data_IF_154607767536
#
_entry.id   IF_154607767536
#
_cell.length_a   1.000
_cell.length_b   1.000
_cell.length_c   1.000
_cell.angle_alpha   90.00
_cell.angle_beta   90.00
_cell.angle_gamma   90.00
#
_symmetry.space_group_name_H-M   'P 1'
#
loop_
_entity.id
_entity.type
_entity.pdbx_description
1 polymer ?
#
# COMPACT_ATOMS: atom_id res chain seq x y z
N UNK A 1 40.13 34.33 27.97
CA UNK A 1 40.16 32.52 27.43
C UNK A 1 39.01 32.87 26.71
N UNK A 2 39.19 33.05 25.00
CA UNK A 2 37.81 32.79 24.23
C UNK A 2 37.57 31.98 23.87
N UNK A 3 36.14 31.79 24.26
CA UNK A 3 35.60 30.54 24.09
C UNK A 3 35.00 30.50 22.19
N UNK A 4 35.17 29.86 21.08
CA UNK A 4 35.08 30.01 19.98
C UNK A 4 34.09 28.89 19.72
N UNK A 5 32.84 29.48 19.68
CA UNK A 5 31.35 29.07 19.35
C UNK A 5 31.45 28.26 18.27
N UNK A 6 32.14 27.34 17.91
CA UNK A 6 31.69 26.50 16.33
C UNK A 6 30.16 26.38 15.61
N UNK A 7 29.45 26.96 15.16
CA UNK A 7 28.14 26.75 14.68
C UNK A 7 27.77 25.33 13.89
N UNK A 8 27.59 24.76 13.95
CA UNK A 8 27.57 23.61 12.62
C UNK A 8 26.71 23.43 12.14
N UNK A 9 26.53 24.63 10.78
CA UNK A 9 25.52 24.92 9.77
C UNK A 9 24.67 23.15 9.35
N UNK A 10 23.98 22.38 9.61
CA UNK A 10 23.51 21.64 8.51
C UNK A 10 22.62 22.50 7.39
N UNK A 11 23.31 21.95 6.63
CA UNK A 11 23.20 22.25 4.92
C UNK A 11 21.83 20.81 5.00
N UNK A 12 20.52 21.49 4.80
CA UNK A 12 19.65 20.25 4.41
C UNK A 12 19.94 20.35 2.88
N UNK A 13 20.53 19.24 2.77
CA UNK A 13 19.91 19.17 0.64
C UNK A 13 18.87 18.68 0.79
N UNK A 14 18.37 19.47 0.17
CA UNK A 14 16.66 19.59 -0.82
C UNK A 14 17.06 18.07 -1.58
N UNK A 15 15.78 17.27 -0.48
CA UNK A 15 15.85 15.84 -1.07
C UNK A 15 15.01 16.11 -2.48
N UNK A 16 16.14 15.73 -3.44
CA UNK A 16 15.77 15.90 -4.91
C UNK A 16 14.82 14.45 -4.93
N UNK A 17 13.19 14.59 -5.24
CA UNK A 17 12.24 13.89 -5.57
C UNK A 17 12.73 13.44 -6.46
N UNK A 18 13.00 11.72 -6.16
CA UNK A 18 13.54 10.71 -6.98
C UNK A 18 12.25 10.51 -7.79
N UNK A 19 12.84 10.66 -9.08
CA UNK A 19 11.40 10.66 -10.45
C UNK A 19 11.13 9.15 -9.80
N UNK A 20 9.73 8.84 -9.56
CA UNK A 20 9.23 7.35 -9.39
C UNK A 20 9.80 6.45 -10.96
N UNK A 21 10.64 5.50 -10.56
CA UNK A 21 11.01 5.31 -12.04
C UNK A 21 9.77 3.87 -11.95
N UNK A 22 9.48 4.24 -13.47
CA UNK A 22 8.63 3.38 -13.83
C UNK A 22 9.16 1.71 -14.34
N UNK A 23 8.52 0.93 -13.38
CA UNK A 23 9.18 -0.58 -13.40
C UNK A 23 8.84 -0.94 -15.05
N UNK A 24 10.01 -1.60 -16.27
CA UNK A 24 9.95 -1.93 -17.18
C UNK A 24 10.53 -3.07 -17.56
N UNK A 25 10.50 -3.62 -18.60
CA UNK A 25 10.70 -5.00 -19.07
C UNK A 25 11.55 -4.50 -20.58
N UNK A 26 12.87 -5.05 -20.59
CA UNK A 26 12.97 -4.74 -22.29
C UNK A 26 12.66 -5.60 -22.94
N UNK A 27 12.08 -5.48 -23.71
CA UNK A 27 11.75 -5.88 -25.40
C UNK A 27 12.75 -5.92 -25.98
N UNK A 28 13.38 -6.76 -26.98
CA UNK A 28 13.87 -6.55 -28.16
C UNK A 28 13.27 -7.16 -29.73
N UNK A 29 12.83 -5.56 -30.14
CA UNK A 29 11.87 -6.26 -31.39
C UNK A 29 12.22 -7.07 -32.42
N UNK A 30 11.41 -8.24 -33.00
CA UNK A 30 11.46 -9.17 -33.90
C UNK A 30 11.06 -8.77 -35.35
N UNK A 31 11.24 -9.14 -36.19
CA UNK A 31 10.95 -9.21 -37.28
C UNK A 31 9.03 -8.81 -37.54
N UNK A 32 8.89 -8.25 -38.25
CA UNK A 32 7.55 -8.07 -38.34
C UNK A 32 6.61 -7.69 -37.29
N UNK A 33 7.30 -7.15 -35.91
CA UNK A 33 6.63 -6.95 -35.06
C UNK A 33 6.00 -5.00 -35.24
N UNK A 34 4.77 -4.55 -34.41
CA UNK A 34 4.38 -3.28 -34.33
C UNK A 34 4.12 -3.38 -32.81
N UNK A 35 3.99 -2.19 -32.32
CA UNK A 35 3.67 -1.79 -30.96
C UNK A 35 2.46 -1.73 -31.05
N UNK A 36 1.45 -2.17 -31.74
CA UNK A 36 -0.08 -3.37 -31.26
C UNK A 36 -0.03 -4.52 -30.99
N UNK A 37 1.25 -5.03 -31.65
CA UNK A 37 0.90 -6.09 -31.49
C UNK A 37 1.72 -6.97 -30.44
N UNK A 38 3.18 -5.84 -30.33
CA UNK A 38 3.82 -5.64 -28.97
C UNK A 38 2.66 -6.17 -27.84
N UNK A 39 2.09 -5.06 -27.63
CA UNK A 39 1.06 -4.32 -26.76
C UNK A 39 0.47 -5.74 -26.49
N UNK A 40 -0.62 -6.21 -27.85
CA UNK A 40 -1.27 -7.53 -27.46
C UNK A 40 -0.53 -8.68 -26.79
N UNK A 41 0.70 -8.91 -26.80
CA UNK A 41 1.42 -9.93 -26.45
C UNK A 41 1.37 -9.72 -24.75
N UNK A 42 1.96 -8.43 -24.62
CA UNK A 42 2.21 -8.10 -23.11
C UNK A 42 0.87 -7.70 -22.24
N UNK A 43 -0.03 -6.69 -22.63
CA UNK A 43 -1.35 -6.33 -22.05
C UNK A 43 -2.50 -7.34 -22.57
N UNK A 44 -2.42 -8.40 -23.54
CA UNK A 44 -3.53 -8.73 -23.86
C UNK A 44 -4.84 -8.18 -24.96
N UNK A 45 -3.92 -6.66 -24.90
CA UNK A 45 -4.98 -5.56 -25.77
C UNK A 45 -3.91 -4.73 -27.03
N UNK A 46 -4.11 -4.50 -28.10
CA UNK A 46 -3.33 -3.94 -29.39
C UNK A 46 -3.53 -2.52 -28.99
N UNK A 47 -5.11 -2.18 -28.66
CA UNK A 47 -5.18 -0.48 -28.21
C UNK A 47 -3.90 0.29 -27.32
N UNK A 48 -3.43 -0.61 -26.17
CA UNK A 48 -2.76 -0.38 -25.28
C UNK A 48 -1.28 -0.29 -25.24
N UNK A 49 -1.34 -0.17 -26.88
CA UNK A 49 0.06 0.23 -27.03
C UNK A 49 0.79 2.02 -26.84
N UNK A 50 -0.34 2.36 -26.91
CA UNK A 50 0.23 4.22 -26.00
C UNK A 50 0.89 3.78 -25.10
N UNK A 51 0.59 3.41 -24.26
CA UNK A 51 1.59 3.08 -22.76
C UNK A 51 2.94 3.02 -23.24
N UNK A 52 3.35 1.59 -24.06
CA UNK A 52 4.77 1.54 -24.90
C UNK A 52 5.40 2.79 -25.23
N UNK A 53 4.37 3.59 -26.49
CA UNK A 53 5.07 4.44 -26.83
C UNK A 53 4.83 5.57 -26.25
N UNK A 54 4.71 6.27 -24.82
CA UNK A 54 4.84 6.86 -23.50
C UNK A 54 6.21 6.85 -23.35
N UNK A 55 6.06 5.36 -22.64
CA UNK A 55 7.31 5.51 -21.94
C UNK A 55 8.72 5.02 -22.75
N UNK A 56 8.30 4.98 -24.19
CA UNK A 56 9.70 5.08 -24.92
C UNK A 56 9.55 6.61 -26.07
N UNK A 57 9.09 7.74 -25.48
CA UNK A 57 9.25 9.17 -26.07
C UNK A 57 8.42 8.74 -27.60
N UNK A 58 7.98 7.85 -27.88
CA UNK A 58 7.47 7.42 -29.54
C UNK A 58 6.06 8.56 -29.89
N UNK A 59 6.17 9.61 -30.18
CA UNK A 59 5.52 10.70 -30.83
C UNK A 59 4.17 10.63 -31.63
N UNK A 60 4.77 9.77 -32.70
CA UNK A 60 3.80 9.52 -33.90
C UNK A 60 4.16 7.31 -33.79
N UNK A 61 2.74 6.60 -34.44
CA UNK A 61 3.00 5.45 -34.68
C UNK A 61 4.28 5.21 -36.04
N UNK A 62 4.95 4.37 -36.05
CA UNK A 62 6.05 4.32 -36.49
C UNK A 62 6.02 2.71 -37.29
N UNK A 63 6.92 2.06 -37.95
CA UNK A 63 7.55 0.79 -38.42
C UNK A 63 8.88 0.27 -36.62
N UNK A 64 8.75 -0.68 -36.39
CA UNK A 64 9.71 -0.51 -35.61
C UNK A 64 10.45 -1.90 -36.31
N UNK A 65 12.32 -1.36 -35.83
CA UNK A 65 13.05 -1.55 -36.79
C UNK A 65 13.45 -3.03 -35.52
N UNK A 66 13.76 -4.22 -36.29
CA UNK A 66 14.13 -5.75 -36.03
C UNK A 66 15.81 -4.97 -34.72
N UNK A 67 15.53 -5.83 -33.65
CA UNK A 67 16.65 -5.75 -32.79
C UNK A 67 16.74 -4.44 -31.90
N UNK A 68 15.87 -3.20 -31.86
CA UNK A 68 15.51 -2.36 -31.45
C UNK A 68 14.92 -2.77 -30.08
N UNK A 69 14.94 -1.89 -28.93
CA UNK A 69 14.94 -2.32 -27.26
C UNK A 69 13.70 -0.80 -27.17
N UNK A 70 12.88 -1.57 -26.59
CA UNK A 70 11.48 -0.94 -25.96
C UNK A 70 11.79 -1.56 -24.76
N UNK A 71 10.97 -0.43 -23.90
CA UNK A 71 10.76 -0.53 -22.43
C UNK A 71 9.08 -0.48 -22.26
N UNK A 72 8.65 -1.90 -21.70
CA UNK A 72 7.54 -1.94 -21.76
C UNK A 72 7.17 -1.53 -20.28
N UNK A 73 6.55 -0.80 -20.27
CA UNK A 73 6.08 -0.16 -18.81
C UNK A 73 4.97 -1.48 -17.83
N UNK A 74 5.17 -1.71 -16.68
CA UNK A 74 4.32 -2.59 -15.79
C UNK A 74 3.77 -2.42 -14.60
N UNK A 75 2.80 -2.29 -14.18
CA UNK A 75 2.50 -3.14 -12.65
C UNK A 75 3.08 -3.68 -11.98
N UNK A 76 3.44 -3.20 -10.83
CA UNK A 76 4.27 -3.89 -9.68
C UNK A 76 3.34 -4.69 -8.75
N UNK A 77 3.77 -5.64 -8.73
CA UNK A 77 3.18 -6.26 -7.71
C UNK A 77 4.62 -6.16 -6.24
N UNK A 78 4.04 -5.81 -5.50
CA UNK A 78 5.26 -6.12 -4.42
C UNK A 78 4.01 -6.69 -2.95
N UNK A 79 4.88 -7.34 -1.91
CA UNK A 79 4.29 -7.98 -0.79
C UNK A 79 4.91 -7.19 0.20
N UNK A 80 4.44 -6.36 0.84
CA UNK A 80 4.68 -5.82 2.03
C UNK A 80 5.46 -6.20 3.49
N UNK A 81 6.37 -5.50 4.02
CA UNK A 81 7.22 -6.12 5.14
C UNK A 81 5.92 -5.11 6.22
N UNK A 82 6.88 -5.23 7.87
CA UNK A 82 6.42 -5.36 8.12
C UNK A 82 6.72 -3.72 8.51
N UNK A 83 5.82 -2.63 9.10
CA UNK A 83 5.79 -1.02 9.80
C UNK A 83 5.37 -0.83 7.57
N UNK A 84 5.39 -0.95 6.62
CA UNK A 84 4.73 -0.68 5.31
C UNK A 84 3.28 0.50 5.97
N UNK A 85 2.95 1.37 5.58
CA UNK A 85 1.98 2.29 5.21
C UNK A 85 1.92 2.85 3.75
N UNK A 86 0.26 2.74 3.01
CA UNK A 86 0.18 3.29 1.81
C UNK A 86 1.30 4.50 1.94
N UNK A 87 0.94 5.71 2.63
CA UNK A 87 1.70 6.35 2.65
C UNK A 87 3.04 6.59 2.14
N UNK A 88 4.24 5.38 2.94
CA UNK A 88 5.49 5.14 2.62
C UNK A 88 5.92 4.34 1.38
N UNK A 89 5.06 3.76 0.73
CA UNK A 89 4.75 2.96 -0.12
C UNK A 89 4.46 3.92 -1.16
N UNK A 90 3.45 4.38 -1.22
CA UNK A 90 3.21 5.87 -1.90
C UNK A 90 4.26 6.94 -2.55
N UNK A 91 4.50 7.24 -1.66
CA UNK A 91 6.21 7.84 -1.47
C UNK A 91 7.11 7.42 -2.49
N UNK A 92 7.33 5.84 -2.20
CA UNK A 92 8.03 5.16 -2.78
C UNK A 92 8.13 4.99 -4.11
N UNK A 93 6.89 4.53 -4.32
CA UNK A 93 6.47 4.35 -5.83
C UNK A 93 5.91 5.00 -6.49
N UNK A 94 5.25 6.20 -6.01
CA UNK A 94 4.38 6.87 -6.78
C UNK A 94 5.01 8.24 -6.64
N UNK A 95 5.63 8.70 -5.91
CA UNK A 95 6.72 9.68 -6.02
C UNK A 95 5.94 10.81 -4.72
N UNK A 96 5.00 10.44 -4.39
CA UNK A 96 4.26 11.22 -3.31
C UNK A 96 3.64 10.75 -2.20
N UNK A 97 3.69 10.81 -0.97
CA UNK A 97 3.18 10.14 0.02
C UNK A 97 1.49 10.52 -0.17
N UNK A 98 0.75 11.40 -0.16
CA UNK A 98 -0.64 11.72 -0.47
C UNK A 98 -1.22 10.74 -1.17
N UNK A 99 -0.55 10.12 -1.88
CA UNK A 99 -1.26 9.09 -3.37
C UNK A 99 -1.44 7.74 -2.18
N UNK A 100 -1.39 8.10 -1.12
CA UNK A 100 -1.39 6.54 -0.44
C UNK A 100 -2.98 6.23 -0.21
N UNK A 101 -4.07 7.29 0.30
CA UNK A 101 -5.40 7.06 -0.52
C UNK A 101 -5.73 6.25 -1.76
N UNK A 102 -4.99 6.87 -2.93
CA UNK A 102 -5.28 6.36 -4.02
C UNK A 102 -4.60 4.59 -4.16
N UNK A 103 -3.73 4.13 -3.12
CA UNK A 103 -3.43 3.08 -3.52
C UNK A 103 -4.17 1.90 -2.67
N UNK A 104 -4.60 2.66 -1.95
CA UNK A 104 -5.19 1.93 -0.94
C UNK A 104 -6.69 1.42 -1.76
N UNK A 105 -7.28 2.34 -2.16
CA UNK A 105 -8.12 2.49 -2.85
C UNK A 105 -8.25 1.52 -4.32
N UNK A 106 -7.20 1.90 -5.49
CA UNK A 106 -6.41 0.54 -6.44
C UNK A 106 -6.46 -0.89 -5.46
N UNK A 107 -6.01 -1.01 -4.36
CA UNK A 107 -5.73 -2.56 -3.94
C UNK A 107 -7.48 -3.05 -3.17
N UNK A 108 -8.36 -1.95 -3.34
CA UNK A 108 -9.74 -2.36 -2.68
C UNK A 108 -9.76 -2.29 -1.20
N UNK A 109 -9.15 -1.28 -0.50
CA UNK A 109 -8.37 -1.36 0.84
C UNK A 109 -8.69 -0.25 1.40
N UNK A 110 -9.46 0.14 2.63
CA UNK A 110 -9.72 1.10 3.15
C UNK A 110 -8.18 1.78 3.70
N UNK A 111 -8.29 3.53 3.19
CA UNK A 111 -6.71 3.71 3.22
C UNK A 111 -6.83 4.41 5.27
N UNK A 112 -7.92 3.94 5.67
CA UNK A 112 -7.47 4.31 7.23
C UNK A 112 -7.10 3.16 8.36
N UNK A 113 -7.16 1.89 7.21
CA UNK A 113 -6.88 0.40 7.72
C UNK A 113 -5.61 0.03 7.64
N UNK A 114 -4.37 -0.24 8.64
CA UNK A 114 -3.28 -0.47 9.10
C UNK A 114 -2.87 -1.72 8.06
N UNK A 115 -1.86 -1.31 7.25
CA UNK A 115 -1.61 -2.37 6.10
C UNK A 115 -0.53 -3.45 6.83
N UNK A 116 -1.20 -5.05 6.89
CA UNK A 116 -0.48 -6.02 7.08
C UNK A 116 0.29 -6.59 6.61
N UNK A 117 1.85 -6.57 7.29
CA UNK A 117 2.91 -7.50 6.56
C UNK A 117 2.45 -8.57 5.72
N UNK A 118 2.76 -9.03 4.68
CA UNK A 118 2.86 -10.18 3.63
C UNK A 118 1.18 -10.05 2.57
N UNK A 119 0.74 -8.62 2.78
CA UNK A 119 0.13 -8.19 1.79
C UNK A 119 0.64 -8.36 0.66
N UNK A 120 -0.08 -8.60 -0.63
CA UNK A 120 -0.14 -8.49 -1.96
C UNK A 120 -0.72 -7.01 -2.36
N UNK A 121 0.16 -5.83 -2.63
CA UNK A 121 -0.31 -5.31 -3.44
C UNK A 121 0.00 -4.99 -5.17
N UNK A 122 -0.73 -4.50 -5.58
CA UNK A 122 -0.59 -3.94 -7.19
C UNK A 122 -0.07 -2.57 -7.22
N UNK A 123 1.13 -2.42 -7.36
CA UNK A 123 1.88 -0.66 -7.42
C UNK A 123 1.09 -0.17 -9.52
N UNK A 124 0.58 0.31 -9.26
CA UNK A 124 0.46 1.53 -10.92
C UNK A 124 1.37 2.14 -11.26
N UNK A 125 1.45 1.57 -12.80
CA UNK A 125 2.88 2.32 -13.22
C UNK A 125 2.31 3.83 -13.55
N UNK A 126 2.72 4.87 -13.54
CA UNK A 126 2.68 6.34 -14.27
C UNK A 126 3.13 6.82 -15.55
N UNK A 127 2.16 7.11 -16.35
CA UNK A 127 3.34 8.08 -17.58
C UNK A 127 2.78 9.49 -17.36
N UNK A 128 4.27 10.12 -18.05
CA UNK A 128 3.73 11.63 -17.55
C UNK A 128 2.98 11.92 -19.39
N UNK A 129 1.70 12.78 -18.72
CA UNK A 129 1.05 13.17 -19.99
C UNK A 129 1.56 14.83 -20.14
N UNK A 130 1.59 15.37 -21.31
CA UNK A 130 1.88 16.63 -21.59
C UNK A 130 1.30 16.86 -22.45
N UNK A 131 0.31 18.32 -22.31
CA UNK A 131 -0.91 18.71 -22.74
C UNK A 131 -0.18 19.61 -24.01
N UNK A 132 -0.86 19.21 -24.97
CA UNK A 132 -0.13 19.76 -26.52
C UNK A 132 -0.33 21.11 -27.00
N UNK A 133 -2.03 21.23 -26.07
CA UNK A 133 -2.68 22.25 -25.75
C UNK A 133 -3.93 22.55 -25.03
N UNK A 134 -4.64 23.23 -25.23
CA UNK A 134 -5.81 23.15 -24.13
C UNK A 134 -6.62 21.79 -23.94
N UNK A 135 -6.30 21.03 -22.64
CA UNK A 135 -7.03 19.56 -23.12
C UNK A 135 -7.94 19.86 -21.69
N UNK A 136 -8.91 18.73 -21.39
CA UNK A 136 -9.90 18.83 -20.14
C UNK A 136 -9.26 17.25 -19.53
N UNK A 137 -9.33 17.05 -18.40
CA UNK A 137 -9.44 16.08 -17.59
C UNK A 137 -10.33 15.02 -18.37
N UNK A 138 -11.73 15.02 -18.79
CA UNK A 138 -12.27 13.91 -19.69
C UNK A 138 -11.74 13.57 -20.79
N UNK A 139 -11.12 14.58 -21.37
CA UNK A 139 -10.48 14.17 -22.83
C UNK A 139 -9.34 13.75 -22.65
N UNK A 140 -8.42 13.73 -21.90
CA UNK A 140 -7.26 12.82 -20.71
C UNK A 140 -7.73 11.54 -20.49
N UNK A 141 -8.84 11.69 -19.68
CA UNK A 141 -9.20 10.10 -19.03
C UNK A 141 -9.94 9.04 -19.95
N UNK A 142 -10.67 9.88 -21.04
CA UNK A 142 -11.14 9.60 -22.13
C UNK A 142 -9.77 8.88 -23.11
N UNK A 143 -8.90 9.44 -23.66
CA UNK A 143 -7.19 8.96 -23.97
C UNK A 143 -7.24 7.18 -23.27
N UNK A 144 -6.74 7.67 -22.17
CA UNK A 144 -5.91 6.63 -21.33
C UNK A 144 -7.01 5.46 -20.86
N UNK A 145 -8.25 5.83 -20.57
CA UNK A 145 -8.98 4.50 -19.58
C UNK A 145 -9.90 4.75 -20.85
N UNK A 146 -10.26 5.41 -21.59
CA UNK A 146 -11.97 4.80 -23.13
C UNK A 146 -12.84 5.12 -21.65
N UNK A 147 -12.25 5.68 -21.01
CA UNK A 147 -13.51 6.83 -19.74
C UNK A 147 -13.11 8.03 -18.97
N UNK A 148 -14.33 8.35 -19.55
CA UNK A 148 -14.00 9.95 -18.89
C UNK A 148 -14.26 10.12 -17.68
N UNK A 149 -14.97 9.21 -16.67
CA UNK A 149 -15.55 8.93 -15.37
C UNK A 149 -14.21 9.30 -14.86
N UNK A 150 -13.23 8.79 -15.42
CA UNK A 150 -11.60 9.10 -14.50
C UNK A 150 -11.49 10.57 -14.46
N UNK A 151 -11.83 11.19 -14.96
CA UNK A 151 -11.52 12.34 -14.88
C UNK A 151 -11.09 12.98 -13.70
N UNK A 152 -12.00 12.75 -12.66
CA UNK A 152 -11.62 13.68 -11.10
C UNK A 152 -10.71 12.64 -10.47
N UNK A 153 -10.51 11.19 -11.21
CA UNK A 153 -9.56 10.58 -10.05
C UNK A 153 -7.85 11.15 -10.80
N UNK A 154 -7.89 11.70 -12.03
CA UNK A 154 -6.63 12.41 -12.63
C UNK A 154 -6.53 13.60 -11.35
N UNK A 155 -7.48 13.96 -11.55
CA UNK A 155 -7.66 15.78 -10.89
C UNK A 155 -7.35 15.39 -10.17
N UNK A 156 -7.38 14.78 -8.69
CA UNK A 156 -6.73 14.08 -7.56
C UNK A 156 -5.78 13.43 -7.37
N UNK A 157 -5.64 12.69 -8.02
CA UNK A 157 -4.03 12.40 -7.83
C UNK A 157 -3.55 13.25 -8.45
N UNK A 158 -3.19 14.09 -9.03
CA UNK A 158 -2.13 15.18 -9.59
C UNK A 158 -2.50 16.67 -8.40
N UNK A 159 -3.56 16.78 -7.46
CA UNK A 159 -3.80 17.69 -6.37
C UNK A 159 -3.99 18.77 -7.18
N UNK A 160 -5.12 18.59 -8.41
CA UNK A 160 -5.13 20.02 -8.93
C UNK A 160 -6.84 19.91 -8.79
N UNK A 161 -6.42 21.46 -8.53
CA UNK A 161 -8.02 22.40 -8.36
C UNK A 161 -8.81 23.19 -9.77
N UNK A 162 -8.64 22.54 -11.00
CA UNK A 162 -9.14 23.14 -12.40
C UNK A 162 -9.75 22.09 -12.91
N UNK A 163 -10.00 22.29 -14.30
CA UNK A 163 -10.65 21.58 -14.76
C UNK A 163 -10.14 20.92 -15.98
N UNK A 164 -8.68 21.57 -16.41
CA UNK A 164 -7.96 20.90 -17.35
C UNK A 164 -6.87 21.48 -17.36
N UNK A 165 -5.52 20.88 -18.13
CA UNK A 165 -4.24 21.66 -18.29
C UNK A 165 -4.49 23.18 -19.90
N UNK A 166 -3.58 23.82 -19.57
CA UNK A 166 -2.95 24.30 -20.51
C UNK A 166 -1.93 23.89 -21.48
N UNK A 167 -1.31 24.28 -22.45
CA UNK A 167 -0.12 23.88 -23.37
C UNK A 167 1.05 23.45 -22.15
N UNK A 168 1.72 22.47 -22.71
CA UNK A 168 3.19 22.53 -22.48
C UNK A 168 2.91 22.03 -20.94
N UNK A 169 1.24 22.33 -19.59
CA UNK A 169 1.82 21.83 -18.94
C UNK A 169 2.06 19.86 -18.85
N UNK A 170 1.94 19.64 -17.31
CA UNK A 170 2.32 18.22 -17.43
C UNK A 170 1.59 17.36 -16.28
N UNK A 171 1.17 16.07 -16.10
CA UNK A 171 0.67 15.42 -15.30
C UNK A 171 1.29 14.01 -14.98
N UNK A 172 1.33 13.92 -13.87
CA UNK A 172 1.09 11.99 -13.77
C UNK A 172 -0.12 11.05 -14.13
N UNK A 173 -0.21 10.04 -15.04
CA UNK A 173 -1.48 9.31 -15.50
C UNK A 173 -1.39 8.02 -14.43
N UNK A 174 -1.60 7.75 -13.75
CA UNK A 174 -1.73 5.79 -13.27
C UNK A 174 -2.59 5.53 -13.78
N UNK A 175 -1.50 4.13 -14.45
CA UNK A 175 -2.26 3.48 -15.32
C UNK A 175 -2.77 2.13 -14.41
N UNK A 176 -3.92 1.97 -14.45
CA UNK A 176 -4.54 0.80 -13.48
C UNK A 176 -5.13 0.14 -13.91
N UNK A 177 -5.60 -0.04 -15.54
CA UNK A 177 -6.28 -0.95 -16.03
C UNK A 177 -5.65 -1.99 -17.15
N UNK A 178 -4.27 -2.33 -16.51
CA UNK A 178 -3.30 -2.84 -17.59
C UNK A 178 -2.91 -4.43 -16.63
N UNK A 179 -3.00 -5.41 -17.27
CA UNK A 179 -2.22 -6.72 -16.11
C UNK A 179 -0.89 -7.15 -17.52
N UNK A 180 -0.51 -7.56 -16.90
CA UNK A 180 0.69 -8.38 -18.11
C UNK A 180 -0.04 -9.93 -17.83
N UNK A 181 0.49 -10.32 -18.70
CA UNK A 181 -0.13 -11.56 -19.00
C UNK A 181 0.91 -12.76 -18.54
N UNK A 182 0.12 -13.44 -17.58
CA UNK A 182 0.81 -14.37 -16.57
C UNK A 182 2.15 -14.75 -17.63
N UNK A 183 2.70 -15.27 -18.29
CA UNK A 183 3.52 -15.95 -19.01
C UNK A 183 4.72 -14.60 -19.02
N UNK A 184 4.68 -13.36 -18.53
CA UNK A 184 5.18 -12.39 -18.87
C UNK A 184 5.59 -11.18 -17.17
N UNK A 185 5.14 -12.31 -16.58
CA UNK A 185 5.45 -11.82 -14.96
C UNK A 185 6.80 -11.96 -14.85
N UNK A 186 7.19 -11.34 -13.85
CA UNK A 186 8.49 -11.50 -13.47
C UNK A 186 8.93 -12.23 -12.32
N UNK A 187 9.63 -13.51 -11.99
CA UNK A 187 9.39 -14.30 -10.75
C UNK A 187 9.12 -13.26 -9.33
N UNK A 188 9.09 -13.99 -8.06
CA UNK A 188 8.39 -13.43 -7.24
C UNK A 188 9.39 -13.34 -6.60
N UNK A 189 9.71 -12.51 -5.69
CA UNK A 189 11.19 -12.64 -5.04
C UNK A 189 10.75 -13.58 -3.36
N UNK A 190 12.00 -14.36 -3.33
CA UNK A 190 12.07 -15.23 -2.39
C UNK A 190 11.45 -14.71 -0.93
N UNK A 191 11.78 -13.39 -0.41
CA UNK A 191 11.81 -13.13 0.38
C UNK A 191 10.21 -12.51 1.03
N UNK A 192 9.44 -11.99 -0.15
CA UNK A 192 8.06 -12.08 -0.72
C UNK A 192 7.46 -13.15 -0.17
N UNK A 193 7.74 -14.37 -1.24
CA UNK A 193 7.17 -15.27 -0.45
C UNK A 193 7.12 -15.86 0.84
N UNK A 194 8.38 -15.60 1.55
CA UNK A 194 8.51 -15.98 2.96
C UNK A 194 7.24 -15.45 3.79
N UNK A 195 7.44 -13.90 3.44
CA UNK A 195 6.57 -12.64 4.40
C UNK A 195 4.78 -13.53 3.88
N UNK A 196 4.32 -13.91 2.52
CA UNK A 196 3.48 -14.30 2.23
C UNK A 196 2.89 -15.45 2.89
N UNK A 197 3.47 -16.67 3.41
CA UNK A 197 3.79 -17.61 4.10
C UNK A 197 3.17 -17.51 5.09
N UNK A 198 4.15 -16.58 5.91
CA UNK A 198 3.70 -15.97 7.46
C UNK A 198 2.57 -15.48 7.48
N UNK A 199 2.12 -14.30 6.74
CA UNK A 199 0.15 -13.75 6.72
C UNK A 199 -0.47 -14.69 6.83
N UNK A 200 -0.46 -15.70 5.92
CA UNK A 200 -1.26 -16.99 5.60
C UNK A 200 -1.08 -18.02 6.82
N UNK A 201 -0.11 -18.14 7.60
CA UNK A 201 0.35 -18.87 8.95
C UNK A 201 -0.79 -17.81 9.73
N UNK A 202 -0.47 -16.87 10.41
CA UNK A 202 -1.06 -15.75 11.49
C UNK A 202 -2.16 -15.80 11.36
N UNK A 203 -2.86 -15.41 9.52
CA UNK A 203 -3.98 -15.51 9.53
C UNK A 203 -4.79 -16.67 10.56
N UNK A 204 -4.75 -17.86 10.15
CA UNK A 204 -5.03 -19.50 10.06
C UNK A 204 -5.04 -19.52 11.20
N UNK A 205 -3.71 -18.93 12.11
CA UNK A 205 -3.72 -19.06 13.72
C UNK A 205 -4.92 -18.30 14.46
N UNK A 206 -4.93 -17.39 14.34
CA UNK A 206 -6.14 -16.23 14.61
C UNK A 206 -7.49 -16.57 14.39
N UNK A 207 -7.82 -17.05 13.02
CA UNK A 207 -9.00 -17.52 12.69
C UNK A 207 -9.78 -18.78 13.61
N UNK A 208 -8.28 -19.58 13.71
CA UNK A 208 -9.38 -20.91 14.56
C UNK A 208 -8.79 -20.49 16.14
N UNK A 209 -7.95 -19.63 17.27
CA UNK A 209 -7.63 -19.73 17.98
C UNK A 209 -8.26 -18.05 19.19
N UNK A 210 -8.63 -17.59 18.29
CA UNK A 210 -9.67 -15.74 18.90
C UNK A 210 -10.76 -16.49 19.08
N UNK A 211 -11.81 -17.05 18.57
CA UNK A 211 -13.30 -17.86 19.05
C UNK A 211 -13.00 -18.54 20.26
N UNK A 212 -11.87 -19.33 20.53
CA UNK A 212 -11.48 -20.29 21.52
C UNK A 212 -10.85 -19.57 22.88
N UNK A 213 -9.64 -18.29 22.32
CA UNK A 213 -9.55 -17.13 23.31
C UNK A 213 -10.82 -16.84 24.46
N UNK A 214 -11.54 -16.50 23.42
CA UNK A 214 -12.44 -15.57 24.17
C UNK A 214 -13.38 -16.49 24.70
N UNK A 215 -13.87 -17.68 24.37
CA UNK A 215 -14.68 -18.90 25.02
C UNK A 215 -13.73 -18.81 26.44
N UNK A 216 -12.14 -18.72 26.54
CA UNK A 216 -11.20 -19.33 27.55
C UNK A 216 -11.31 -18.38 28.65
N UNK A 217 -11.38 -16.63 27.71
CA UNK A 217 -11.55 -15.93 28.57
C UNK A 217 -13.06 -15.59 29.76
N UNK A 218 -14.41 -16.06 28.67
CA UNK A 218 -15.50 -16.17 29.73
C UNK A 218 -15.61 -17.70 30.68
N UNK A 219 -14.78 -18.01 30.69
CA UNK A 219 -14.71 -19.83 31.57
C UNK A 219 -13.54 -19.70 32.68
N UNK A 220 -12.78 -17.97 32.48
CA UNK A 220 -11.62 -17.77 33.51
C UNK A 220 -10.52 -18.45 33.37
N UNK A 221 -10.05 -19.59 31.95
CA UNK A 221 -8.91 -20.20 31.86
C UNK A 221 -8.01 -19.27 31.24
N UNK A 222 -7.48 -18.46 31.94
CA UNK A 222 -6.35 -17.65 31.81
C UNK A 222 -5.14 -18.10 30.87
N UNK A 223 -4.71 -19.04 31.43
CA UNK A 223 -3.45 -19.47 31.19
C UNK A 223 -3.39 -20.37 29.51
N UNK A 224 -4.82 -20.74 29.28
CA UNK A 224 -5.86 -20.95 28.00
C UNK A 224 -5.23 -20.23 26.81
N UNK A 225 -5.90 -18.58 26.97
CA UNK A 225 -5.40 -17.58 26.56
C UNK A 225 -3.73 -17.17 26.48
N UNK A 226 -3.12 -17.42 27.02
CA UNK A 226 -1.80 -16.70 26.52
C UNK A 226 -0.76 -17.90 25.63
N UNK A 227 -1.67 -19.61 25.80
CA UNK A 227 -1.30 -20.38 24.97
C UNK A 227 -1.63 -20.52 23.55
N UNK A 228 -3.18 -19.75 23.73
CA UNK A 228 -3.15 -19.69 22.23
C UNK A 228 -3.02 -18.10 21.16
N UNK A 229 -2.72 -17.26 21.97
CA UNK A 229 -2.31 -16.03 21.81
C UNK A 229 -0.97 -15.67 21.59
N UNK A 230 0.18 -16.98 21.88
CA UNK A 230 1.55 -16.55 22.11
C UNK A 230 1.92 -16.54 20.58
N UNK A 231 2.36 -17.12 19.66
CA UNK A 231 2.43 -17.47 18.67
C UNK A 231 2.08 -16.63 17.55
N UNK A 232 0.92 -15.82 17.99
CA UNK A 232 0.61 -14.73 16.71
C UNK A 232 1.15 -14.00 16.31
N UNK A 233 1.53 -13.42 15.27
CA UNK A 233 2.31 -12.39 15.13
C UNK A 233 1.13 -11.46 14.26
N UNK A 234 1.14 -10.15 15.45
CA UNK A 234 -0.28 -9.24 14.78
C UNK A 234 0.76 -8.13 14.16
N UNK A 235 0.91 -8.07 13.26
CA UNK A 235 1.82 -7.30 12.40
C UNK A 235 1.53 -7.64 10.73
N UNK A 236 1.40 -9.39 11.09
CA UNK A 236 0.44 -10.07 9.53
C UNK A 236 -1.01 -10.29 9.37
N UNK A 237 -1.60 -9.60 10.90
CA UNK A 237 -3.25 -9.98 10.92
C UNK A 237 -3.89 -8.71 10.28
N UNK A 238 -5.18 -8.89 9.87
CA UNK A 238 -6.00 -7.69 9.45
C UNK A 238 -6.21 -7.20 10.79
N UNK A 239 -6.68 -5.53 10.19
CA UNK A 239 -7.01 -4.98 11.77
C UNK A 239 -7.68 -5.36 13.25
N UNK A 240 -9.01 -5.95 12.26
CA UNK A 240 -9.75 -6.85 13.56
C UNK A 240 -9.46 -7.87 14.64
N UNK A 241 -8.75 -8.56 13.68
CA UNK A 241 -8.01 -9.99 14.28
C UNK A 241 -7.30 -9.34 15.25
N UNK A 242 -5.88 -8.12 14.32
CA UNK A 242 -5.15 -7.91 15.92
C UNK A 242 -5.71 -7.15 17.18
N UNK A 243 -6.76 -6.33 16.56
CA UNK A 243 -6.96 -5.78 17.92
C UNK A 243 -7.63 -6.96 19.15
N UNK A 244 -8.57 -8.03 18.40
CA UNK A 244 -8.94 -9.25 19.05
C UNK A 244 -7.45 -9.89 19.93
N UNK A 245 -6.33 -10.06 19.10
CA UNK A 245 -5.39 -10.93 19.67
C UNK A 245 -4.34 -10.20 21.12
N UNK A 246 -4.15 -8.80 20.46
CA UNK A 246 -3.53 -7.72 21.58
C UNK A 246 -4.64 -7.48 22.38
N UNK A 247 -6.01 -7.39 22.52
CA UNK A 247 -7.28 -7.20 23.54
C UNK A 247 -6.98 -8.44 24.15
N UNK A 248 -7.19 -9.52 24.08
CA UNK A 248 -6.88 -11.09 24.65
C UNK A 248 -5.68 -11.32 25.19
N UNK A 249 -4.52 -10.42 24.65
CA UNK A 249 -3.33 -10.75 25.64
C UNK A 249 -2.74 -9.46 26.84
N UNK A 250 -3.44 -8.49 26.31
CA UNK A 250 -3.44 -7.39 27.11
C UNK A 250 -4.81 -7.89 28.43
N UNK A 251 -6.01 -8.30 28.40
CA UNK A 251 -6.98 -8.87 29.83
C UNK A 251 -6.21 -10.61 30.17
N UNK A 252 -5.25 -11.25 29.65
CA UNK A 252 -4.74 -12.22 30.52
C UNK A 252 -3.57 -11.63 30.77
N UNK A 253 -2.46 -10.62 30.97
CA UNK A 253 -2.35 -10.14 31.84
C UNK A 253 -2.49 -9.50 32.70
N UNK A 254 -3.01 -8.51 32.73
CA UNK A 254 -4.13 -7.78 33.75
C UNK A 254 -4.76 -8.59 34.66
N UNK A 255 -4.88 -9.71 34.09
CA UNK A 255 -5.92 -11.10 35.21
C UNK A 255 -4.51 -11.74 35.83
N UNK A 256 -3.74 -11.90 35.58
CA UNK A 256 -2.35 -12.31 35.89
C UNK A 256 -2.08 -11.76 37.12
N UNK A 257 -1.93 -10.18 36.66
CA UNK A 257 -1.57 -8.87 37.56
C UNK A 257 -0.53 -8.12 36.80
N UNK A 258 0.27 -9.24 35.69
CA UNK A 258 0.88 -8.08 34.97
C UNK A 258 0.60 -6.37 34.16
N UNK A 259 0.87 -5.62 35.08
CA UNK A 259 0.41 -4.32 34.76
C UNK A 259 0.82 -3.77 33.15
N UNK A 260 2.17 -3.92 33.15
CA UNK A 260 2.95 -3.69 31.96
C UNK A 260 2.91 -3.91 30.83
N UNK A 261 2.78 -5.05 30.69
CA UNK A 261 2.17 -6.21 29.86
C UNK A 261 1.05 -6.03 29.30
N UNK A 262 0.06 -5.73 29.94
CA UNK A 262 -1.36 -4.93 29.86
C UNK A 262 -1.55 -4.04 29.21
N UNK A 263 -0.79 -2.80 29.73
CA UNK A 263 -0.80 -1.33 29.24
C UNK A 263 -0.49 -1.30 27.93
N UNK A 264 0.76 -2.03 27.57
CA UNK A 264 1.15 -2.54 26.20
C UNK A 264 0.71 -3.11 25.45
N UNK A 265 -0.23 -4.17 25.10
CA UNK A 265 -0.95 -4.88 24.51
C UNK A 265 -2.53 -4.13 24.24
N UNK A 266 -2.85 -3.04 25.50
CA UNK A 266 -4.05 -2.20 25.04
C UNK A 266 -3.83 -0.81 24.27
N UNK A 267 -2.24 -0.82 24.07
CA UNK A 267 -1.93 0.54 23.28
C UNK A 267 -1.23 -0.07 21.87
N UNK A 268 -1.53 -1.31 21.81
CA UNK A 268 -1.01 -1.81 20.97
C UNK A 268 -2.75 -1.90 19.79
N UNK A 269 -3.31 -2.23 20.66
CA UNK A 269 -5.29 -2.24 20.13
C UNK A 269 -5.37 -0.18 20.11
N UNK A 270 -5.09 0.22 20.74
CA UNK A 270 -5.07 2.06 20.47
C UNK A 270 -4.52 1.90 19.15
N UNK A 271 -3.34 2.03 19.00
CA UNK A 271 -2.53 1.80 17.55
C UNK A 271 -3.15 1.70 16.33
N UNK A 272 -3.83 0.59 16.94
CA UNK A 272 -4.82 0.06 15.13
C UNK A 272 -6.20 0.62 15.55
N UNK A 273 -6.73 1.11 15.98
CA UNK A 273 -8.51 2.23 15.74
C UNK A 273 -8.40 2.74 17.59
N UNK A 274 -7.94 3.72 17.49
CA UNK A 274 -8.07 5.00 18.36
C UNK A 274 -9.48 5.47 18.83
N UNK A 275 -10.43 4.76 18.24
CA UNK A 275 -11.83 5.15 18.64
C UNK A 275 -12.51 3.83 19.42
N UNK A 276 -11.36 2.80 19.70
CA UNK A 276 -11.96 1.73 20.26
C UNK A 276 -12.35 1.83 22.04
N UNK A 277 -13.38 1.68 21.69
CA UNK A 277 -13.92 1.11 23.83
C UNK A 277 -14.54 0.23 24.47
N UNK A 278 -13.98 0.01 25.75
CA UNK A 278 -14.42 -1.29 26.00
C UNK A 278 -15.42 -0.53 26.96
N UNK A 279 -16.48 -1.24 27.38
CA UNK A 279 -17.88 -0.69 28.01
C UNK A 279 -17.56 -1.96 29.44
N UNK A 280 -18.12 -0.46 30.21
CA UNK A 280 -17.99 -0.79 31.93
C UNK A 280 -18.27 -1.77 32.07
N UNK A 281 -19.17 -2.47 31.71
CA UNK A 281 -20.24 -3.02 32.34
C UNK A 281 -19.73 -4.99 31.98
N UNK A 282 -18.96 -4.90 31.05
CA UNK A 282 -18.38 -5.79 30.26
C UNK A 282 -16.21 -6.52 30.88
N UNK A 283 -16.28 -5.09 31.98
CA UNK A 283 -14.82 -5.52 32.25
C UNK A 283 -14.67 -5.19 33.76
N UNK A 284 -13.85 -6.01 34.58
CA UNK A 284 -13.74 -5.52 36.03
C UNK A 284 -13.12 -3.73 35.96
N UNK A 285 -13.33 -2.93 37.18
CA UNK A 285 -12.56 -1.96 37.70
C UNK A 285 -11.29 -2.01 37.20
N UNK A 286 -10.62 -2.96 37.50
CA UNK A 286 -8.60 -3.03 37.72
C UNK A 286 -8.83 -2.98 35.78
N UNK A 287 -9.24 -2.98 34.99
CA UNK A 287 -9.12 -4.07 34.10
C UNK A 287 -9.29 -2.39 33.39
N UNK A 288 -10.53 -2.13 33.19
CA UNK A 288 -10.82 -0.44 32.88
C UNK A 288 -9.68 0.30 33.57
N UNK A 289 -8.99 0.56 34.64
CA UNK A 289 -8.17 1.30 34.73
C UNK A 289 -6.43 1.25 33.72
N UNK A 290 -6.53 0.14 33.98
CA UNK A 290 -5.14 -0.46 32.39
C UNK A 290 -5.53 0.23 31.44
N UNK A 291 -6.67 -0.39 31.04
CA UNK A 291 -7.19 0.41 29.64
C UNK A 291 -7.28 2.01 29.31
N UNK A 292 -7.42 2.68 30.44
CA UNK A 292 -7.60 4.39 30.80
C UNK A 292 -6.00 4.52 31.07
N UNK A 293 -5.11 4.08 31.19
CA UNK A 293 -3.50 4.01 31.39
C UNK A 293 -3.22 4.03 30.32
N UNK A 294 -3.29 3.11 29.64
CA UNK A 294 -3.17 2.97 27.72
C UNK A 294 -3.57 4.19 27.12
N UNK A 295 -4.75 5.35 27.30
CA UNK A 295 -5.06 5.98 26.55
C UNK A 295 -6.62 5.52 26.16
N UNK A 296 -7.22 4.34 26.15
CA UNK A 296 -8.18 4.14 26.62
C UNK A 296 -9.80 4.79 26.40
N UNK A 297 -10.36 4.93 25.95
CA UNK A 297 -11.83 5.33 26.54
C UNK A 297 -12.73 4.43 27.02
N UNK A 298 -13.53 4.20 28.11
CA UNK A 298 -14.86 3.57 28.91
C UNK A 298 -16.03 4.39 28.47
N UNK A 299 -17.28 3.49 28.13
CA UNK A 299 -18.90 4.15 28.24
C UNK A 299 -19.58 3.87 29.18
#
# INVERSE_FOLDING_TARGET
MKRVVLALLLLATPARAQDATVDTITYRVKDGDTLALVAAEYYGDRKKAIFIMVENKITHSRPLKPGERLKIPVNREITTAPNDTFETLAATFLGDARRGVFLAEFNNMSPEDRLPAGTQLQIPFTVQHRAAGSESFQSIAAAYFNDKSQAEMLRRYNFLDKKGLEKDEAIQVPIFNVRLSASKMPPVDPDAKTRRAARREAAQRAASNIPRAWSAWRSGEIKLIETLMFDIDIDYLDTDEAIDVSLLRGLAAAAQGNKDLAIENFKAVRARKDTHVLRKFDYSPKILELWTQAGGSTD
#
